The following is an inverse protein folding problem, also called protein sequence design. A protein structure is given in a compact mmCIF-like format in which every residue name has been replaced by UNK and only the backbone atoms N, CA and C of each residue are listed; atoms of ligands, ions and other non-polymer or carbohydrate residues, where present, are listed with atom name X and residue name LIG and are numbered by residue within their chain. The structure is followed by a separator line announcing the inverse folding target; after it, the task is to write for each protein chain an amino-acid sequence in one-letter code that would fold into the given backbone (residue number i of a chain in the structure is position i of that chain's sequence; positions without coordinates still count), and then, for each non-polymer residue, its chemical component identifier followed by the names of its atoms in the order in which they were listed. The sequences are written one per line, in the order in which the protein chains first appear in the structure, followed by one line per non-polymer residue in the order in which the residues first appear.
data_IF_244847407122
#
_entry.id   IF_244847407122
#
_cell.length_a   1.000
_cell.length_b   1.000
_cell.length_c   1.000
_cell.angle_alpha   90.00
_cell.angle_beta   90.00
_cell.angle_gamma   90.00
#
_symmetry.space_group_name_H-M   'P 1'
#
loop_
_entity.id
_entity.type
_entity.pdbx_description
1 polymer ?
#
# COMPACT_ATOMS: atom_id res chain seq x y z
N UNK A 1 -10.80 -3.84 11.25
CA UNK A 1 -10.64 -2.72 11.99
C UNK A 1 -9.86 -2.04 11.08
N UNK A 2 -10.56 -0.64 10.43
CA UNK A 2 -9.52 0.69 9.63
C UNK A 2 -8.43 1.00 10.70
N UNK A 3 -7.08 0.44 9.91
CA UNK A 3 -5.89 0.74 10.93
C UNK A 3 -5.80 2.18 11.64
N UNK A 4 -5.94 2.38 12.84
CA UNK A 4 -5.72 3.66 13.58
C UNK A 4 -4.75 4.51 12.99
N UNK A 5 -5.36 6.18 12.78
CA UNK A 5 -3.88 6.70 12.30
C UNK A 5 -3.26 7.10 13.57
N UNK A 6 -2.01 6.76 13.58
CA UNK A 6 -0.82 7.43 14.36
C UNK A 6 -0.15 8.65 14.24
N UNK A 7 -0.45 9.11 12.81
CA UNK A 7 0.29 10.44 12.71
C UNK A 7 -0.61 11.18 11.68
N UNK A 8 -1.23 12.37 12.13
CA UNK A 8 -1.54 12.63 10.51
C UNK A 8 -0.63 14.28 9.89
N UNK A 9 -0.83 14.98 9.09
CA UNK A 9 -0.45 16.11 8.50
C UNK A 9 -1.07 17.03 9.62
N UNK A 10 -2.10 17.04 10.45
CA UNK A 10 -2.97 17.85 11.50
C UNK A 10 -2.32 17.66 12.47
N UNK A 11 -1.90 16.72 12.77
CA UNK A 11 -1.13 16.34 14.01
C UNK A 11 -0.09 15.77 13.98
N UNK A 12 0.93 15.97 13.41
CA UNK A 12 2.40 15.50 12.97
C UNK A 12 3.16 15.28 14.36
N UNK A 13 2.91 13.72 14.11
CA UNK A 13 4.26 13.58 14.91
C UNK A 13 5.09 12.12 14.60
N UNK A 14 6.41 12.61 15.18
CA UNK A 14 7.79 11.98 14.50
C UNK A 14 7.70 10.42 14.71
N UNK A 15 7.20 9.31 13.80
CA UNK A 15 7.02 8.16 14.24
C UNK A 15 8.27 7.41 14.37
N UNK A 16 8.68 6.50 15.05
CA UNK A 16 9.99 5.84 14.72
C UNK A 16 9.60 4.81 13.96
N UNK A 17 10.51 4.45 12.58
CA UNK A 17 10.77 2.93 11.86
C UNK A 17 11.59 1.95 12.47
N UNK A 18 11.79 0.44 12.30
CA UNK A 18 12.47 -0.27 12.33
C UNK A 18 12.33 -1.19 11.38
N UNK A 19 13.06 -2.24 11.33
CA UNK A 19 13.00 -3.00 10.30
C UNK A 19 12.05 -3.88 9.90
N UNK A 20 11.49 -4.11 11.14
CA UNK A 20 10.06 -4.88 10.97
C UNK A 20 8.58 -4.19 10.74
N UNK A 21 8.78 -2.40 10.73
CA UNK A 21 7.20 -1.78 10.42
C UNK A 21 7.73 -0.71 11.39
N UNK A 22 6.74 0.45 11.83
CA UNK A 22 6.30 1.24 12.49
C UNK A 22 6.17 1.09 13.97
N UNK A 23 6.56 1.74 14.21
CA UNK A 23 6.28 1.91 16.15
C UNK A 23 4.45 2.44 16.06
N UNK A 24 4.50 1.89 17.17
CA UNK A 24 2.81 2.33 17.42
C UNK A 24 2.01 1.42 16.52
N UNK A 25 2.05 1.08 15.44
CA UNK A 25 1.48 0.39 14.27
C UNK A 25 1.45 -1.44 14.49
N UNK A 26 0.68 -2.12 14.49
CA UNK A 26 0.39 -3.30 14.53
C UNK A 26 0.68 -3.94 13.53
N UNK A 27 1.87 -4.93 13.66
CA UNK A 27 1.87 -6.17 12.63
C UNK A 27 0.90 -6.91 12.77
N UNK A 28 0.55 -7.57 11.27
CA UNK A 28 -0.53 -8.33 11.27
C UNK A 28 0.45 -9.82 11.41
N UNK A 29 0.61 -10.12 12.61
CA UNK A 29 0.74 -11.57 12.85
C UNK A 29 1.75 -11.96 12.13
N UNK A 30 3.43 -11.22 13.12
CA UNK A 30 4.64 -12.08 12.81
C UNK A 30 4.75 -13.35 12.51
N UNK A 31 4.90 -13.88 11.31
CA UNK A 31 4.91 -15.03 10.59
C UNK A 31 4.03 -15.37 9.48
N UNK A 32 2.85 -15.01 9.25
CA UNK A 32 2.34 -15.62 8.11
C UNK A 32 1.95 -14.33 6.46
N UNK A 33 1.89 -13.10 6.61
CA UNK A 33 2.33 -12.19 5.67
C UNK A 33 3.12 -11.16 6.05
N UNK A 34 4.10 -10.58 6.55
CA UNK A 34 4.69 -9.75 6.29
C UNK A 34 6.24 -9.65 6.99
N UNK A 35 6.99 -10.56 6.30
CA UNK A 35 8.43 -10.72 6.42
C UNK A 35 9.10 -8.90 6.62
N UNK A 36 10.72 -9.06 6.86
CA UNK A 36 11.24 -7.67 6.42
C UNK A 36 11.33 -7.16 4.93
N UNK A 37 10.74 -7.87 4.12
CA UNK A 37 10.42 -7.31 2.56
C UNK A 37 8.70 -6.53 3.00
N UNK A 38 8.07 -6.37 3.56
CA UNK A 38 6.90 -6.21 3.78
C UNK A 38 6.44 -5.36 4.91
N UNK A 39 7.23 -4.66 5.35
CA UNK A 39 7.48 -4.11 6.42
C UNK A 39 6.61 -2.74 6.58
N UNK A 40 6.24 -2.23 5.44
CA UNK A 40 5.96 -0.99 5.17
C UNK A 40 4.70 -1.07 4.14
N UNK A 41 3.68 -0.79 4.06
CA UNK A 41 2.61 -0.95 2.91
C UNK A 41 2.19 0.72 2.71
N UNK A 42 2.63 0.89 1.35
CA UNK A 42 2.31 2.39 0.60
C UNK A 42 0.82 2.95 -0.41
N UNK A 43 0.33 3.37 0.03
CA UNK A 43 -0.81 3.54 -0.78
C UNK A 43 -1.29 4.70 -1.23
N UNK A 44 -1.22 5.52 -2.68
CA UNK A 44 -1.62 6.66 -3.37
C UNK A 44 -2.87 6.90 -2.85
N UNK A 45 -3.16 8.15 -2.27
CA UNK A 45 -4.51 8.75 -1.74
C UNK A 45 -5.54 9.16 -2.81
N UNK A 46 -4.37 9.01 -4.09
CA UNK A 46 -5.19 9.52 -5.34
C UNK A 46 -6.33 8.15 -6.14
N UNK A 47 -6.45 7.32 -5.87
CA UNK A 47 -6.93 5.98 -5.55
C UNK A 47 -8.28 6.09 -4.77
N UNK A 48 -8.68 6.79 -3.63
CA UNK A 48 -9.72 6.93 -2.61
C UNK A 48 -10.97 7.54 -3.87
N UNK A 49 -10.90 8.01 -4.52
CA UNK A 49 -12.06 8.73 -5.36
C UNK A 49 -12.71 7.35 -6.21
N UNK A 50 -11.63 6.71 -6.42
CA UNK A 50 -11.97 5.27 -7.61
C UNK A 50 -13.05 4.65 -6.82
N UNK A 51 -12.14 4.02 -5.60
CA UNK A 51 -13.03 3.08 -4.71
C UNK A 51 -14.36 3.51 -3.92
N UNK A 52 -14.39 5.28 -3.55
CA UNK A 52 -15.52 5.96 -3.05
C UNK A 52 -16.78 5.56 -4.44
N UNK A 53 -16.33 5.59 -5.55
CA UNK A 53 -17.07 5.62 -6.70
C UNK A 53 -17.87 4.11 -6.50
N UNK A 54 -17.01 2.79 -6.32
CA UNK A 54 -16.99 1.71 -6.56
C UNK A 54 -17.91 1.22 -5.28
N UNK A 55 -17.78 1.87 -4.45
CA UNK A 55 -18.45 1.61 -3.10
C UNK A 55 -20.14 2.48 -3.16
N UNK A 56 -20.09 3.52 -3.97
CA UNK A 56 -21.23 3.62 -3.77
C UNK A 56 -22.24 3.41 -4.78
N UNK A 57 -21.58 3.00 -5.89
CA UNK A 57 -22.67 2.50 -6.79
C UNK A 57 -23.11 1.23 -6.38
N UNK A 58 -22.45 0.60 -5.33
CA UNK A 58 -22.84 -0.52 -4.85
C UNK A 58 -23.30 -0.62 -3.64
N UNK A 59 -23.95 1.19 -3.51
CA UNK A 59 -24.88 1.08 -1.90
C UNK A 59 -24.53 1.40 -0.73
N UNK A 60 -22.77 1.31 -0.90
CA UNK A 60 -21.88 1.67 0.65
C UNK A 60 -21.50 2.73 0.50
N UNK A 61 -22.14 3.18 1.51
CA UNK A 61 -21.80 4.47 2.38
C UNK A 61 -20.78 5.22 3.09
N UNK A 62 -19.76 4.38 3.71
CA UNK A 62 -18.95 4.56 4.54
C UNK A 62 -17.53 5.36 3.43
N UNK A 63 -17.53 6.54 3.93
CA UNK A 63 -16.20 7.66 3.38
C UNK A 63 -14.73 6.55 3.47
N UNK A 64 -14.23 6.75 2.19
CA UNK A 64 -12.56 5.75 2.43
C UNK A 64 -12.22 7.13 3.16
N UNK A 65 -10.73 6.63 3.46
CA UNK A 65 -9.50 7.74 3.96
C UNK A 65 -8.59 6.99 4.87
N UNK A 66 -7.92 7.86 5.26
CA UNK A 66 -6.21 7.05 6.20
C UNK A 66 -6.74 5.65 6.66
N UNK A 67 -5.43 4.68 6.62
CA UNK A 67 -5.88 3.33 6.95
C UNK A 67 -6.59 2.58 6.79
N UNK A 68 -7.56 3.13 5.37
CA UNK A 68 -8.91 1.96 5.34
C UNK A 68 -8.39 1.24 4.36
N UNK A 69 -7.59 1.37 3.77
CA UNK A 69 -6.89 -0.13 2.96
C UNK A 69 -6.55 -0.63 3.79
N UNK A 70 -5.13 -0.64 4.73
CA UNK A 70 -4.86 -0.93 5.84
C UNK A 70 -2.97 -0.53 5.88
N UNK A 71 -3.05 0.18 4.50
CA UNK A 71 -1.76 1.06 4.51
C UNK A 71 -1.17 1.74 5.60
N UNK A 72 -0.04 1.35 5.77
CA UNK A 72 0.86 2.45 6.59
C UNK A 72 1.17 3.69 6.53
N UNK A 73 1.72 3.77 5.13
CA UNK A 73 1.66 4.90 4.55
C UNK A 73 0.48 5.48 3.50
N UNK A 74 0.15 6.38 3.91
CA UNK A 74 -0.90 7.22 2.71
C UNK A 74 0.03 8.26 2.10
N UNK A 75 0.10 8.21 0.62
CA UNK A 75 1.01 8.80 -0.17
C UNK A 75 0.54 9.51 -1.15
N UNK A 76 0.99 10.70 -1.93
CA UNK A 76 0.58 11.44 -3.23
C UNK A 76 1.50 11.79 -4.01
N UNK A 77 1.40 11.80 -5.27
CA UNK A 77 2.35 12.02 -6.40
C UNK A 77 3.55 11.02 -6.99
N UNK A 78 3.04 9.62 -6.23
CA UNK A 78 3.45 8.53 -6.81
C UNK A 78 2.39 7.75 -7.01
N UNK A 79 2.37 6.67 -8.40
CA UNK A 79 1.41 5.48 -8.98
C UNK A 79 2.36 4.60 -9.36
N UNK A 80 1.59 3.47 -9.07
CA UNK A 80 2.28 1.82 -9.92
C UNK A 80 2.59 2.23 -11.27
N UNK A 81 2.67 2.87 -12.28
CA UNK A 81 3.29 3.09 -13.21
C UNK A 81 4.14 3.39 -13.18
N UNK A 82 5.04 4.31 -12.04
CA UNK A 82 6.50 4.93 -12.37
C UNK A 82 7.12 4.66 -10.73
N UNK A 83 6.89 3.32 -10.22
CA UNK A 83 7.35 2.95 -9.30
C UNK A 83 7.81 1.66 -9.49
N UNK A 84 8.96 1.44 -9.00
CA UNK A 84 9.83 0.28 -9.24
C UNK A 84 10.53 -0.67 -8.12
N UNK A 85 10.21 -2.21 -8.33
CA UNK A 85 10.92 -2.67 -7.20
C UNK A 85 12.18 -2.57 -7.39
N UNK A 86 12.93 -2.37 -6.17
CA UNK A 86 14.44 -1.47 -6.46
C UNK A 86 14.38 -0.29 -6.32
N UNK A 87 13.52 0.52 -6.35
CA UNK A 87 13.46 2.52 -6.45
C UNK A 87 14.12 2.16 -4.72
N UNK A 88 14.35 3.31 -4.32
CA UNK A 88 14.89 3.80 -2.80
C UNK A 88 13.80 4.75 -2.76
N UNK A 89 13.09 4.70 -1.75
CA UNK A 89 11.87 6.16 -0.86
C UNK A 89 12.96 6.65 0.67
N UNK A 90 13.55 7.86 0.46
CA UNK A 90 13.79 9.07 1.72
C UNK A 90 12.71 9.40 2.05
N UNK A 91 12.41 9.46 3.21
CA UNK A 91 11.82 10.23 3.84
C UNK A 91 11.98 10.57 5.45
N UNK A 92 12.55 11.34 5.75
CA UNK A 92 13.16 12.22 6.60
C UNK A 92 14.88 11.56 7.07
N UNK A 93 14.35 10.39 8.16
CA UNK A 93 15.86 9.66 8.17
C UNK A 93 15.64 7.99 7.88
N UNK A 94 14.49 8.29 7.09
CA UNK A 94 13.97 6.37 7.01
C UNK A 94 14.63 6.69 5.48
N UNK A 95 14.93 5.19 5.07
CA UNK A 95 15.63 4.60 3.28
C UNK A 95 14.56 3.36 3.43
N UNK A 96 13.33 3.51 2.44
CA UNK A 96 12.61 2.34 2.45
C UNK A 96 13.30 1.78 0.73
N UNK A 97 12.81 0.46 0.76
CA UNK A 97 13.46 0.20 -0.50
C UNK A 97 11.82 -0.37 -1.44
N UNK A 98 11.56 -0.22 -2.05
CA UNK A 98 10.11 -0.85 -2.71
C UNK A 98 10.38 -2.56 -3.19
N UNK A 99 9.33 -3.29 -2.91
CA UNK A 99 9.91 -5.10 -2.91
C UNK A 99 8.83 -4.99 -4.14
N UNK A 100 7.74 -5.33 -3.84
CA UNK A 100 6.68 -5.50 -4.60
C UNK A 100 5.21 -5.10 -4.44
N UNK A 101 4.29 -5.64 -5.28
CA UNK A 101 2.62 -4.77 -5.76
C UNK A 101 2.38 -5.20 -4.48
N UNK A 102 1.35 -4.42 -3.50
CA UNK A 102 0.44 -5.64 -2.25
C UNK A 102 -0.98 -6.48 -3.41
N UNK A 103 -0.48 -7.42 -2.91
CA UNK A 103 -1.61 -8.77 -3.34
C UNK A 103 -2.66 -8.83 -2.52
N UNK A 104 -4.07 -8.33 -3.04
CA UNK A 104 -5.13 -8.57 -2.03
C UNK A 104 -5.52 -9.77 -2.19
N UNK A 105 -6.08 -9.36 -0.64
CA UNK A 105 -6.21 -10.81 0.08
C UNK A 105 -8.03 -10.80 0.82
N UNK A 106 -8.53 -11.39 1.41
CA UNK A 106 -9.84 -11.86 1.75
C UNK A 106 -10.30 -10.61 2.79
N UNK A 107 -9.51 -10.05 3.55
CA UNK A 107 -9.73 -8.66 4.23
C UNK A 107 -9.96 -7.90 3.68
N UNK A 108 -8.99 -7.35 2.65
CA UNK A 108 -9.55 -6.74 1.96
C UNK A 108 -11.06 -6.48 1.38
N UNK A 109 -11.76 -7.57 0.44
CA UNK A 109 -13.03 -7.89 0.44
C UNK A 109 -14.22 -7.24 1.74
N UNK A 110 -13.48 -7.98 2.63
CA UNK A 110 -14.52 -7.67 3.99
C UNK A 110 -14.78 -6.38 3.82
N UNK A 111 -13.30 -5.96 3.95
CA UNK A 111 -13.46 -3.66 4.09
C UNK A 111 -13.89 -2.96 3.23
N UNK A 112 -13.97 -3.32 1.83
CA UNK A 112 -14.73 -2.93 0.83
C UNK A 112 -15.96 -3.31 0.94
N UNK A 113 -16.74 -4.39 1.68
CA UNK A 113 -17.92 -4.33 1.88
C UNK A 113 -18.59 -5.11 0.49
N UNK A 114 -17.87 -5.62 -0.22
CA UNK A 114 -18.26 -6.39 -1.48
C UNK A 114 -17.48 -7.78 -2.01
N UNK A 115 -17.62 -8.61 -2.51
CA UNK A 115 -16.93 -9.83 -2.82
C UNK A 115 -15.73 -9.97 -3.95
N UNK A 116 -16.16 -9.03 -4.89
CA UNK A 116 -15.34 -8.28 -6.39
C UNK A 116 -14.15 -7.55 -5.76
N UNK A 117 -13.98 -7.02 -4.58
CA UNK A 117 -13.24 -5.92 -4.53
C UNK A 117 -11.69 -6.19 -4.73
N UNK A 118 -11.38 -7.53 -4.32
CA UNK A 118 -9.65 -8.16 -4.57
C UNK A 118 -9.57 -7.73 -6.34
N UNK A 119 -10.45 -8.31 -6.74
CA UNK A 119 -10.32 -8.54 -8.43
C UNK A 119 -10.52 -7.34 -8.87
N UNK A 120 -11.18 -6.48 -8.77
CA UNK A 120 -11.56 -4.87 -8.94
C UNK A 120 -9.86 -4.20 -8.46
N UNK A 121 -8.94 -4.73 -7.50
CA UNK A 121 -8.04 -4.07 -7.37
C UNK A 121 -7.08 -4.23 -8.28
N UNK A 122 -6.61 -5.99 -8.65
CA UNK A 122 -5.66 -6.28 -9.47
C UNK A 122 -6.22 -5.38 -10.94
N UNK A 123 -7.43 -5.65 -11.29
CA UNK A 123 -8.08 -5.00 -12.70
C UNK A 123 -7.55 -3.62 -13.02
N UNK A 124 -7.52 -2.85 -11.68
CA UNK A 124 -7.41 -1.31 -12.06
C UNK A 124 -6.39 -1.24 -11.77
N UNK A 125 -4.89 -1.92 -11.24
CA UNK A 125 -4.12 -1.06 -10.80
C UNK A 125 -3.60 -0.52 -9.58
N UNK A 126 -4.42 -0.46 -8.97
CA UNK A 126 -4.32 0.55 -7.47
C UNK A 126 -4.64 -0.48 -6.04
N UNK A 127 -3.25 -0.92 -6.22
CA UNK A 127 -2.82 -1.81 -5.19
C UNK A 127 -2.18 -1.04 -4.26
N UNK A 128 -1.63 -0.21 -4.46
CA UNK A 128 -0.26 0.48 -4.06
C UNK A 128 0.86 -0.65 -3.65
N UNK A 129 2.02 -0.70 -3.09
CA UNK A 129 2.80 -1.49 -2.53
C UNK A 129 3.38 -1.93 -1.59
N UNK A 130 4.25 -2.62 -1.15
CA UNK A 130 5.70 -2.61 -0.08
C UNK A 130 6.33 -2.18 -0.24
N UNK A 131 7.23 -1.82 0.95
CA UNK A 131 8.43 -1.60 1.22
C UNK A 131 9.19 -2.39 2.62
N UNK A 132 10.22 -2.53 2.05
CA UNK A 132 11.40 -2.70 3.17
C UNK A 132 11.77 -1.94 3.90
N UNK A 133 12.66 -1.77 5.12
CA UNK A 133 13.51 -0.96 5.86
C UNK A 133 14.79 -1.32 5.54
N UNK A 134 15.29 -0.65 4.98
CA UNK A 134 16.98 -0.37 4.55
C UNK A 134 17.76 0.26 5.61
N UNK A 135 17.18 1.54 5.94
CA UNK A 135 17.53 2.42 6.98
C UNK A 135 16.40 2.70 8.09
N UNK A 136 16.46 2.34 9.21
CA UNK A 136 15.91 2.88 10.26
C UNK A 136 15.81 4.57 10.63
N UNK A 137 14.91 4.56 11.10
CA UNK A 137 15.06 6.16 11.32
C UNK A 137 13.53 6.75 11.84
N UNK A 138 13.72 7.85 12.21
CA UNK A 138 12.31 8.93 12.34
C UNK A 138 11.55 9.83 11.06
N UNK A 139 10.35 9.41 10.93
CA UNK A 139 9.81 10.31 9.71
C UNK A 139 8.49 10.97 10.42
N UNK A 140 7.85 12.20 9.50
CA UNK A 140 6.45 12.44 10.30
C UNK A 140 5.58 12.62 8.86
N UNK A 141 4.15 12.98 9.21
CA UNK A 141 3.28 13.33 7.99
C UNK A 141 3.86 15.06 7.21
N UNK A 142 3.77 14.75 5.99
CA UNK A 142 3.75 16.23 5.43
C UNK A 142 5.61 16.29 5.12
N UNK A 143 6.18 14.93 5.00
CA UNK A 143 7.98 14.94 4.95
C UNK A 143 7.79 14.66 3.38
N UNK A 144 9.09 15.58 2.46
CA UNK A 144 8.46 14.66 1.48
C UNK A 144 9.19 13.41 1.13
N UNK A 145 9.13 12.75 0.02
CA UNK A 145 9.20 11.11 -0.36
C UNK A 145 10.21 11.65 -1.44
N UNK A 146 11.98 11.45 -1.15
CA UNK A 146 12.78 11.66 -2.75
C UNK A 146 12.91 10.67 -2.55
N UNK A 147 12.90 9.46 -4.28
CA UNK A 147 12.55 8.69 -5.18
C UNK A 147 13.83 8.79 -5.62
N UNK A 148 14.93 7.68 -5.26
CA UNK A 148 16.08 7.04 -6.34
C UNK A 148 15.94 5.87 -7.02
N UNK A 149 16.21 5.70 -8.08
CA UNK A 149 15.62 4.98 -9.31
C UNK A 149 16.42 3.70 -8.88
N UNK A 150 16.01 2.93 -8.23
CA UNK A 150 16.11 1.36 -8.71
C UNK A 150 16.53 1.00 -10.47
N UNK A 151 16.76 -0.58 -10.36
CA UNK A 151 16.78 -1.07 -11.87
C UNK A 151 15.46 -1.25 -12.25
N UNK A 152 14.98 -0.19 -13.19
CA UNK A 152 13.56 -0.67 -13.79
C UNK A 152 13.33 -2.01 -14.98
N UNK A 153 13.20 -2.74 -14.27
CA UNK A 153 12.63 -4.34 -15.44
C UNK A 153 11.20 -3.64 -15.53
N UNK A 154 10.96 -4.16 -14.08
CA UNK A 154 8.83 -4.35 -14.61
C UNK A 154 8.60 -3.54 -13.54
N UNK A 155 7.97 -2.10 -14.01
CA UNK A 155 6.72 -1.52 -12.84
C UNK A 155 6.03 -2.40 -12.21
N UNK A 156 5.30 -1.38 -10.37
CA UNK A 156 4.95 -2.29 -9.34
C UNK A 156 3.11 -2.46 -10.88
N UNK A 157 2.84 -1.51 -11.45
CA UNK A 157 1.15 -1.59 -12.19
C UNK A 157 1.33 -3.22 -13.22
N UNK A 158 2.80 -3.05 -14.36
CA UNK A 158 3.00 -4.13 -14.71
C UNK A 158 3.21 -5.54 -14.69
N UNK A 159 3.79 -5.45 -12.84
CA UNK A 159 3.53 -6.53 -12.34
C UNK A 159 1.94 -7.22 -11.77
N UNK A 160 1.26 -6.07 -11.84
CA UNK A 160 -0.26 -6.82 -11.27
C UNK A 160 -0.61 -7.04 -12.54
N UNK A 161 -0.67 -6.18 -13.89
CA UNK A 161 -1.02 -6.81 -15.02
C UNK A 161 -0.51 -8.10 -15.38
N UNK A 162 0.67 -8.57 -15.31
CA UNK A 162 1.04 -9.82 -15.48
C UNK A 162 -0.01 -11.41 -14.48
N UNK A 163 -0.07 -10.87 -13.30
CA UNK A 163 -0.81 -11.54 -12.01
C UNK A 163 -2.02 -11.72 -12.64
N UNK A 164 -2.49 -10.72 -12.93
CA UNK A 164 -4.53 -10.60 -13.70
C UNK A 164 -4.40 -11.54 -14.81
N UNK A 165 -3.31 -11.37 -15.85
CA UNK A 165 -3.59 -12.18 -17.06
C UNK A 165 -3.40 -13.86 -16.27
N UNK A 166 -2.71 -13.98 -15.31
CA UNK A 166 -2.12 -15.53 -14.83
C UNK A 166 -3.54 -15.78 -14.14
N UNK A 167 -3.91 -14.91 -13.49
CA UNK A 167 -5.87 -15.73 -12.40
C UNK A 167 -6.47 -15.80 -13.98
N UNK A 168 -7.06 -14.98 -14.55
CA UNK A 168 -7.58 -15.21 -16.36
C UNK A 168 -7.53 -16.21 -16.66
N UNK A 169 -6.22 -16.92 -17.16
CA UNK A 169 -5.92 -18.33 -17.52
C UNK A 169 -5.97 -19.37 -16.57
N UNK A 170 -5.80 -19.29 -15.26
CA UNK A 170 -6.10 -20.71 -14.65
C UNK A 170 -7.51 -20.79 -14.00
N UNK A 171 -8.39 -19.97 -14.33
CA UNK A 171 -9.89 -20.55 -13.88
C UNK A 171 -10.58 -19.94 -12.82
N UNK A 172 -10.67 -18.60 -12.48
CA UNK A 172 -11.22 -17.84 -11.24
C UNK A 172 -11.24 -18.42 -9.76
N UNK A 173 -9.94 -18.50 -9.00
CA UNK A 173 -9.65 -19.19 -7.58
C UNK A 173 -10.23 -18.24 -6.86
N UNK A 174 -11.27 -16.78 -6.96
CA UNK A 174 -11.85 -15.98 -6.21
C UNK A 174 -13.02 -15.74 -5.87
#
# INVERSE_FOLDING_TARGET
MIKPVISSIDKPLAVGVHRLGIEGDEQAEAGIHGGADKAIYMYPTEHWPFWQQQRTSLGLGDAIGYGYVGENLSVEGLAEDNVYPGDHLIIGDVRLQVTEPRVPCLKFNWRMGYSKASKHMIQSGRSGWYCAVLQAGYMAPGTDIVLIPGRRLISIADQLRLQQKNIDRQGDLF
#
